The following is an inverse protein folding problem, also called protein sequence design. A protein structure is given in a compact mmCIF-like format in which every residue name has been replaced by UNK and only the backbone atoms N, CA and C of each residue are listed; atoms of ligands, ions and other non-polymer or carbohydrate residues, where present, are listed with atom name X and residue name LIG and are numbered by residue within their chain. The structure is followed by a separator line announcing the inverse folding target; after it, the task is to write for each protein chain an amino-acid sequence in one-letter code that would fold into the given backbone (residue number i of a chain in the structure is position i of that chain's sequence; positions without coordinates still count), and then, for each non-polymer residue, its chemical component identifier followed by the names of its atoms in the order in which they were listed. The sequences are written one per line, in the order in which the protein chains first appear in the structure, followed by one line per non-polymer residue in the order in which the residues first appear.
data_IF_253220372771
#
_entry.id   IF_253220372771
#
_cell.length_a   1.000
_cell.length_b   1.000
_cell.length_c   1.000
_cell.angle_alpha   90.00
_cell.angle_beta   90.00
_cell.angle_gamma   90.00
#
_symmetry.space_group_name_H-M   'P 1'
#
loop_
_entity.id
_entity.type
_entity.pdbx_description
1 polymer ?
#
# COMPACT_ATOMS: atom_id res chain seq x y z
N UNK A 1 -12.96 3.42 -10.31
CA UNK A 1 -11.92 3.26 -9.39
C UNK A 1 -11.36 1.86 -10.54
N UNK A 2 -10.15 1.66 -11.01
CA UNK A 2 -9.43 1.00 -11.98
C UNK A 2 -8.68 0.19 -11.77
N UNK A 3 -7.51 0.89 -10.28
CA UNK A 3 -6.61 0.04 -10.05
C UNK A 3 -6.67 0.38 -8.63
N UNK A 4 -5.54 0.03 -7.96
CA UNK A 4 -5.16 0.32 -6.47
C UNK A 4 -3.83 0.05 -6.21
N UNK A 5 -2.95 1.40 -6.01
CA UNK A 5 -1.84 1.45 -5.82
C UNK A 5 -1.20 0.79 -4.56
N UNK A 6 -0.69 -0.28 -3.99
CA UNK A 6 -0.43 0.00 -2.74
C UNK A 6 1.05 -0.08 -2.75
N UNK A 7 1.31 1.10 -1.73
CA UNK A 7 2.59 1.00 -1.10
C UNK A 7 2.81 0.94 0.02
N UNK A 8 3.81 0.24 0.29
CA UNK A 8 4.12 -0.53 1.34
C UNK A 8 5.78 -0.43 1.73
N UNK A 9 6.11 -0.48 2.65
CA UNK A 9 7.60 -0.56 3.48
C UNK A 9 8.08 -0.17 4.77
N UNK A 10 9.11 0.15 5.28
CA UNK A 10 9.53 0.15 6.88
C UNK A 10 9.45 1.70 7.14
N UNK A 11 9.62 2.80 6.25
CA UNK A 11 9.57 4.24 6.26
C UNK A 11 8.09 4.57 6.88
N UNK A 12 7.79 5.11 7.66
CA UNK A 12 6.75 5.69 8.40
C UNK A 12 6.05 6.60 6.70
N UNK A 13 6.30 7.52 6.07
CA UNK A 13 5.72 7.48 4.68
C UNK A 13 6.09 6.42 3.60
N UNK A 14 5.14 5.72 3.22
CA UNK A 14 5.50 4.41 2.54
C UNK A 14 5.76 5.29 0.77
N UNK A 15 6.63 5.11 0.49
CA UNK A 15 7.01 5.58 -0.68
C UNK A 15 7.35 4.19 -1.85
N UNK A 16 7.35 3.18 -1.36
CA UNK A 16 8.00 2.08 -1.90
C UNK A 16 6.63 1.42 -2.92
N UNK A 17 6.16 1.08 -3.94
CA UNK A 17 5.05 0.58 -4.98
C UNK A 17 5.47 -1.03 -4.16
N UNK A 18 4.42 -1.27 -3.62
CA UNK A 18 4.70 -3.01 -3.31
C UNK A 18 3.22 -3.84 -4.45
N UNK A 19 3.01 -2.96 -5.65
CA UNK A 19 2.53 -3.69 -6.53
C UNK A 19 1.01 -2.60 -6.66
N UNK A 20 0.50 -2.69 -8.10
CA UNK A 20 -1.27 -2.17 -8.60
C UNK A 20 -1.33 -3.58 -8.97
N UNK A 21 -2.89 -3.94 -8.01
CA UNK A 21 -4.10 -4.63 -7.72
C UNK A 21 -5.60 -4.05 -8.28
N UNK A 22 -6.56 -4.61 -9.32
CA UNK A 22 -7.79 -4.42 -9.18
C UNK A 22 -8.35 -5.27 -8.34
N UNK A 23 -7.75 -6.09 -7.85
CA UNK A 23 -8.59 -7.13 -6.52
C UNK A 23 -8.21 -6.01 -4.99
N UNK A 24 -9.41 -6.59 -4.00
CA UNK A 24 -9.33 -5.96 -2.93
C UNK A 24 -8.00 -6.54 -1.91
N UNK A 25 -7.33 -7.34 -2.80
CA UNK A 25 -6.26 -8.39 -1.96
C UNK A 25 -4.74 -7.86 -2.85
N UNK A 26 -3.92 -7.79 -1.66
CA UNK A 26 -2.36 -7.50 -2.40
C UNK A 26 -1.73 -8.69 -1.38
N UNK A 27 -0.53 -9.77 -1.88
CA UNK A 27 0.87 -10.70 -1.15
C UNK A 27 1.52 -9.43 -0.67
N UNK A 28 2.24 -9.49 0.55
CA UNK A 28 3.33 -9.04 0.61
C UNK A 28 4.43 -9.58 1.64
N UNK A 29 5.09 -9.87 1.16
CA UNK A 29 6.25 -10.20 1.89
C UNK A 29 7.35 -9.59 3.07
N UNK A 30 7.39 -9.88 4.10
CA UNK A 30 7.52 -9.09 5.53
C UNK A 30 8.37 -10.11 6.17
N UNK A 31 9.35 -8.93 6.68
CA UNK A 31 10.37 -9.79 7.89
C UNK A 31 9.59 -10.03 9.57
N UNK A 32 9.99 -10.79 10.21
CA UNK A 32 9.41 -10.67 11.63
C UNK A 32 10.25 -9.83 12.42
N UNK A 33 10.10 -9.42 13.58
CA UNK A 33 10.89 -7.94 13.66
C UNK A 33 10.47 -6.95 13.43
N UNK A 34 9.73 -6.39 12.36
CA UNK A 34 9.68 -4.85 11.90
C UNK A 34 8.72 -4.58 11.80
N UNK A 35 8.36 -3.59 11.63
CA UNK A 35 7.19 -2.50 11.95
C UNK A 35 7.06 -2.00 9.97
N UNK A 36 5.93 -2.21 9.50
CA UNK A 36 5.73 -1.53 8.24
C UNK A 36 4.46 -1.34 8.56
N UNK A 37 4.70 0.06 6.95
CA UNK A 37 3.75 1.04 6.83
C UNK A 37 2.97 0.63 5.34
N UNK A 38 1.88 0.77 5.31
CA UNK A 38 1.54 1.00 3.80
C UNK A 38 0.32 1.98 3.95
N UNK A 39 -0.47 2.09 2.66
CA UNK A 39 -1.00 3.10 2.28
C UNK A 39 -1.45 2.65 0.53
N UNK A 40 -2.79 2.97 0.72
CA UNK A 40 -3.63 2.39 -1.05
C UNK A 40 -3.47 4.11 -1.52
N UNK A 41 -3.42 4.19 -3.16
CA UNK A 41 -3.46 5.10 -3.87
C UNK A 41 -4.62 4.35 -4.78
N UNK A 42 -5.85 5.02 -5.00
CA UNK A 42 -7.00 4.20 -5.91
C UNK A 42 -6.54 5.61 -7.08
N UNK A 43 -6.65 4.59 -8.41
CA UNK A 43 -7.03 5.35 -9.55
C UNK A 43 -7.98 5.09 -10.41
N UNK A 44 -8.53 6.40 -10.76
CA UNK A 44 -10.07 6.15 -11.75
C UNK A 44 -9.21 5.91 -12.96
N UNK A 45 -10.82 5.99 -13.85
CA UNK A 45 -10.95 5.85 -15.48
C UNK A 45 -10.39 7.09 -15.95
N UNK A 46 -10.51 7.97 -15.04
CA UNK A 46 -10.46 9.83 -15.33
C UNK A 46 -8.85 10.33 -14.31
N UNK A 47 -7.86 9.19 -14.40
CA UNK A 47 -6.34 9.65 -13.28
C UNK A 47 -6.76 10.39 -12.76
N UNK A 48 -7.96 10.57 -11.97
CA UNK A 48 -8.41 11.31 -10.36
C UNK A 48 -7.21 9.88 -9.62
N UNK A 49 -6.54 10.19 -8.37
CA UNK A 49 -5.99 9.66 -7.79
C UNK A 49 -6.56 10.21 -5.80
N UNK A 50 -6.99 9.10 -5.48
CA UNK A 50 -7.23 9.34 -3.66
C UNK A 50 -6.21 8.35 -2.85
N UNK A 51 -5.61 9.18 -2.22
CA UNK A 51 -4.48 8.44 -1.19
C UNK A 51 -5.77 8.26 0.05
N UNK A 52 -5.18 7.02 0.81
CA UNK A 52 -5.69 6.31 1.82
C UNK A 52 -4.72 6.97 2.96
N UNK A 53 -5.22 6.83 4.09
CA UNK A 53 -4.41 7.41 5.47
C UNK A 53 -3.65 6.34 5.46
N UNK A 54 -2.34 6.34 6.06
CA UNK A 54 -1.17 5.29 6.21
C UNK A 54 -1.55 4.60 7.32
N UNK A 55 -1.38 3.42 6.95
CA UNK A 55 -1.42 2.00 8.22
C UNK A 55 -0.57 1.47 8.41
N UNK A 56 -0.07 1.05 9.43
CA UNK A 56 0.82 0.40 10.47
C UNK A 56 0.37 -1.18 10.93
N UNK A 57 1.65 -1.99 10.52
CA UNK A 57 1.53 -3.32 11.75
C UNK A 57 3.00 -3.58 11.85
N UNK A 58 2.70 -4.60 13.13
CA UNK A 58 3.67 -4.88 13.69
C UNK A 58 4.06 -6.38 13.43
N UNK A 59 4.79 -7.19 12.95
CA UNK A 59 5.43 -8.62 12.49
C UNK A 59 5.83 -9.02 13.75
N UNK A 60 5.30 -9.73 14.79
CA UNK A 60 6.25 -10.54 15.61
C UNK A 60 6.67 -11.83 15.58
#
# INVERSE_FOLDING_TARGET
ITEYDILFGTETTPATLLGTTSENTIDATVASGQIYYWRIITKDSEENTSESEIFDFRVN
#
